data_IF_336060477980
#
_entry.id   IF_336060477980
#
_cell.length_a   1.000
_cell.length_b   1.000
_cell.length_c   1.000
_cell.angle_alpha   90.00
_cell.angle_beta   90.00
_cell.angle_gamma   90.00
#
_symmetry.space_group_name_H-M   'P 1'
#
loop_
_entity.id
_entity.type
_entity.pdbx_description
1 polymer ?
#
# COMPACT_ATOMS: atom_id res chain seq x y z
N UNK A 1 9.59 -8.83 -11.98
CA UNK A 1 10.13 -7.90 -10.80
C UNK A 1 8.83 -7.85 -9.90
N UNK A 2 8.83 -7.42 -8.50
CA UNK A 2 8.03 -7.39 -7.65
C UNK A 2 7.88 -6.18 -7.55
N UNK A 3 7.11 -5.85 -7.48
CA UNK A 3 6.55 -4.19 -7.32
C UNK A 3 5.90 -3.71 -5.85
N UNK A 4 5.98 -3.72 -4.68
CA UNK A 4 5.55 -2.99 -3.21
C UNK A 4 5.49 -1.88 -2.93
N UNK A 5 4.03 -1.13 -3.04
CA UNK A 5 3.17 -0.09 -2.51
C UNK A 5 3.85 -0.36 -0.72
N UNK A 6 4.56 0.36 -0.25
CA UNK A 6 4.54 0.48 1.03
C UNK A 6 3.97 1.60 1.82
N UNK A 7 2.71 1.25 3.13
CA UNK A 7 2.14 2.11 3.29
C UNK A 7 2.58 1.90 4.79
N UNK A 8 1.57 2.79 5.96
CA UNK A 8 1.79 2.39 7.22
C UNK A 8 0.93 0.96 7.51
N UNK A 9 -0.42 1.45 6.70
CA UNK A 9 -0.96 -0.19 6.49
C UNK A 9 -1.18 -0.91 5.27
N UNK A 10 -1.34 -2.09 5.53
CA UNK A 10 -1.78 -2.59 3.66
C UNK A 10 -2.74 -2.76 2.99
N UNK A 11 -3.88 -2.22 3.95
CA UNK A 11 -5.13 -2.39 3.91
C UNK A 11 -5.69 -0.97 3.03
N UNK A 12 -5.05 -0.08 3.13
CA UNK A 12 -5.62 1.05 2.76
C UNK A 12 -4.47 2.06 2.05
N UNK A 13 -3.74 2.89 2.09
CA UNK A 13 -3.00 3.96 0.91
C UNK A 13 -2.13 2.74 0.36
N UNK A 14 -1.52 1.76 0.76
CA UNK A 14 -0.91 0.86 0.03
C UNK A 14 -1.87 -0.02 -1.11
N UNK A 15 -2.45 -0.54 -0.82
CA UNK A 15 -3.39 -0.90 -1.50
C UNK A 15 -4.26 -0.45 -2.55
N UNK A 16 -4.52 1.12 -2.24
CA UNK A 16 -4.98 1.93 -3.04
C UNK A 16 -4.16 2.30 -4.62
N UNK A 17 -2.98 2.87 -3.75
CA UNK A 17 -1.86 3.12 -4.58
C UNK A 17 -1.87 1.73 -5.59
N UNK A 18 -1.42 0.50 -5.26
CA UNK A 18 -0.99 -0.42 -5.77
C UNK A 18 -2.59 -0.63 -6.69
N UNK A 19 -3.44 -0.26 -6.43
CA UNK A 19 -4.74 -0.64 -7.06
C UNK A 19 -4.82 0.51 -8.67
N UNK A 20 -4.64 1.60 -7.90
CA UNK A 20 -4.12 2.64 -9.28
C UNK A 20 -3.31 2.61 -9.68
N UNK A 21 -2.23 2.17 -9.58
CA UNK A 21 -1.29 1.63 -10.83
C UNK A 21 -1.41 0.61 -11.79
N UNK A 22 -2.47 -0.14 -11.31
CA UNK A 22 -2.46 -1.53 -12.10
C UNK A 22 -3.95 -1.27 -13.09
N UNK A 23 -4.78 -0.27 -12.84
CA UNK A 23 -6.20 -0.19 -13.32
C UNK A 23 -6.20 1.49 -13.70
N UNK A 24 -5.62 2.45 -13.15
CA UNK A 24 -5.30 3.81 -13.45
C UNK A 24 -7.13 4.42 -13.33
N UNK A 25 -8.17 3.66 -13.48
CA UNK A 25 -9.57 3.79 -13.52
C UNK A 25 -9.53 3.89 -11.54
N UNK A 26 -9.18 2.94 -10.68
CA UNK A 26 -9.80 2.81 -9.71
C UNK A 26 -9.38 4.02 -8.65
N UNK A 27 -8.97 5.29 -9.03
CA UNK A 27 -8.15 5.94 -8.29
C UNK A 27 -9.50 6.66 -7.21
N UNK A 28 -10.35 6.59 -7.97
CA UNK A 28 -11.53 7.38 -7.22
C UNK A 28 -12.66 6.24 -6.14
N UNK A 29 -12.44 5.01 -7.06
CA UNK A 29 -13.92 3.92 -6.20
C UNK A 29 -12.44 2.96 -5.71
N UNK A 30 -13.22 2.88 -4.12
CA UNK A 30 -12.43 2.43 -2.62
C UNK A 30 -13.32 1.11 -3.18
N UNK A 31 -14.17 0.60 -3.67
CA UNK A 31 -14.79 -1.21 -3.68
C UNK A 31 -13.28 -1.68 -4.10
N UNK A 32 -12.18 -1.66 -3.45
CA UNK A 32 -11.46 -2.35 -3.41
C UNK A 32 -11.18 -3.63 -3.05
N UNK A 33 -11.03 -5.12 -3.55
CA UNK A 33 -10.79 -6.11 -3.01
C UNK A 33 -9.94 -6.24 -1.60
N UNK A 34 -10.25 -6.27 -0.75
CA UNK A 34 -9.40 -6.47 0.32
C UNK A 34 -8.89 -4.68 0.94
N UNK A 35 -9.80 -4.02 0.78
CA UNK A 35 -9.99 -2.70 1.47
C UNK A 35 -10.37 -2.69 2.59
N UNK A 36 -10.15 -1.92 3.61
CA UNK A 36 -9.75 -2.05 4.97
C UNK A 36 -10.12 -3.86 5.76
N UNK A 37 -9.82 -5.01 5.02
CA UNK A 37 -9.35 -6.03 5.26
C UNK A 37 -8.62 -6.17 6.52
N UNK A 38 -9.44 -6.59 8.14
CA UNK A 38 -8.70 -6.39 8.81
C UNK A 38 -7.96 -7.82 8.89
N UNK A 39 -8.06 -9.17 8.95
CA UNK A 39 -7.09 -10.20 8.35
C UNK A 39 -6.19 -10.40 7.57
N UNK A 40 -6.51 -9.77 6.40
CA UNK A 40 -5.27 -9.22 5.99
C UNK A 40 -4.36 -8.34 6.06
N UNK A 41 -4.90 -7.21 6.88
CA UNK A 41 -3.61 -6.56 8.00
C UNK A 41 -3.21 -7.28 8.90
N UNK A 42 -3.84 -8.00 9.64
CA UNK A 42 -3.11 -8.76 10.90
C UNK A 42 -2.17 -9.28 10.07
N UNK A 43 -2.28 -10.39 9.58
CA UNK A 43 -1.20 -11.42 8.56
C UNK A 43 -0.17 -10.71 8.70
N UNK A 44 0.03 -9.43 7.85
CA UNK A 44 2.04 -8.92 8.15
C UNK A 44 2.59 -9.50 6.83
N UNK A 45 1.58 -10.27 5.74
CA UNK A 45 2.19 -10.43 4.95
C UNK A 45 1.87 -9.39 3.06
N UNK A 46 2.88 -9.33 2.55
CA UNK A 46 2.61 -8.42 1.07
C UNK A 46 1.25 -9.21 0.27
N UNK A 47 0.17 -8.38 0.20
CA UNK A 47 -0.79 -8.31 0.11
C UNK A 47 -1.05 -8.52 -1.71
N UNK A 48 -0.76 -9.48 -2.66
CA UNK A 48 -0.90 -9.39 -3.97
C UNK A 48 -1.94 -8.96 -4.53
N UNK A 49 -1.91 -7.89 -5.21
CA UNK A 49 -2.92 -7.64 -6.37
C UNK A 49 -3.25 -7.77 -7.57
N UNK A 50 -2.30 -7.76 -8.08
CA UNK A 50 -1.88 -8.53 -9.33
C UNK A 50 -0.74 -8.76 -10.36
N UNK A 51 -0.94 -8.52 -11.58
CA UNK A 51 0.37 -8.46 -12.48
C UNK A 51 0.16 -6.95 -13.26
N UNK A 52 1.30 -6.19 -13.74
CA UNK A 52 1.13 -4.90 -14.54
C UNK A 52 1.41 -5.74 -16.12
N UNK A 53 1.56 -4.89 -16.79
CA UNK A 53 1.56 -5.01 -18.36
C UNK A 53 3.20 -6.14 -18.70
N UNK A 54 4.07 -5.52 -17.59
CA UNK A 54 5.82 -5.83 -18.23
C UNK A 54 5.14 -7.67 -17.61
N UNK A 55 4.35 -7.67 -17.26
CA UNK A 55 4.65 -9.57 -15.76
C UNK A 55 4.99 -8.98 -14.61
N UNK A 56 4.82 -8.03 -14.11
CA UNK A 56 5.60 -7.44 -12.54
C UNK A 56 4.60 -7.75 -11.86
N UNK A 57 5.01 -8.32 -10.37
CA UNK A 57 4.01 -8.48 -9.45
C UNK A 57 3.48 -7.06 -8.63
N UNK A 58 2.45 -7.37 -8.59
CA UNK A 58 1.93 -5.56 -7.97
C UNK A 58 1.84 -6.43 -6.18
N UNK A 59 2.04 -5.41 -5.39
CA UNK A 59 2.07 -6.00 -3.50
C UNK A 59 1.81 -4.64 -2.74
N UNK A 60 0.85 -4.92 -1.81
CA UNK A 60 0.62 -4.12 -1.03
C UNK A 60 1.31 -4.22 0.42
N UNK A 61 1.70 -3.33 0.83
CA UNK A 61 2.39 -3.84 2.48
C UNK A 61 2.34 -2.83 3.14
N UNK A 62 1.48 -3.03 4.69
CA UNK A 62 1.69 -2.38 5.84
C UNK A 62 3.15 -2.29 6.38
N UNK A 63 3.79 -1.06 6.96
CA UNK A 63 4.78 -0.92 8.12
C UNK A 63 4.96 -1.09 9.26
N UNK A 64 3.70 -0.76 9.67
CA UNK A 64 2.91 -0.64 10.92
C UNK A 64 4.14 0.38 11.83
N UNK A 65 5.26 0.67 11.68
CA UNK A 65 5.94 1.32 12.02
C UNK A 65 6.74 2.54 10.96
N UNK A 66 7.64 2.72 11.36
CA UNK A 66 8.67 3.82 10.11
C UNK A 66 8.43 3.47 8.49
N UNK A 67 7.70 3.94 7.98
CA UNK A 67 7.67 3.27 6.60
C UNK A 67 9.03 3.17 5.75
N UNK A 68 9.72 4.46 5.77
CA UNK A 68 11.16 4.65 5.08
C UNK A 68 12.04 3.36 5.79
N UNK A 69 12.27 3.81 7.36
CA UNK A 69 13.22 2.45 7.77
C UNK A 69 13.11 0.75 7.55
N UNK A 70 11.62 0.60 7.14
CA UNK A 70 11.30 -0.35 6.64
C UNK A 70 11.75 -0.72 5.17
N UNK A 71 11.47 0.08 4.29
CA UNK A 71 11.71 0.09 2.47
C UNK A 71 13.23 0.00 2.98
N UNK A 72 14.13 0.96 3.79
CA UNK A 72 15.50 0.52 4.10
C UNK A 72 16.10 -0.94 4.22
N UNK A 73 15.25 -1.42 5.09
CA UNK A 73 15.29 -2.46 5.94
C UNK A 73 15.29 -3.68 4.38
N UNK A 74 14.27 -3.42 3.95
CA UNK A 74 14.06 -4.14 2.48
C UNK A 74 14.96 -4.24 1.24
N UNK A 75 15.48 -2.79 0.97
CA UNK A 75 16.51 -2.58 -0.14
C UNK A 75 17.80 -3.11 0.39
N UNK A 76 18.50 -3.38 2.14
CA UNK A 76 19.47 -3.67 1.97
C UNK A 76 19.55 -5.12 2.69
N UNK A 77 18.25 -5.74 2.95
CA UNK A 77 18.09 -7.32 2.40
C UNK A 77 17.99 -7.82 1.47
N UNK A 78 17.54 -7.17 0.20
CA UNK A 78 17.56 -7.40 -1.12
C UNK A 78 19.18 -7.87 -1.75
N UNK A 79 19.57 -6.78 -1.13
CA UNK A 79 21.42 -6.62 -1.50
C UNK A 79 22.44 -7.69 -1.27
N UNK A 80 21.73 -7.93 0.57
CA UNK A 80 22.55 -9.23 0.82
C UNK A 80 22.29 -10.39 0.55
N UNK A 81 20.96 -10.89 -0.25
CA UNK A 81 20.55 -11.85 -0.70
C UNK A 81 20.91 -12.11 -2.14
N UNK A 82 21.30 -10.89 -2.87
CA UNK A 82 21.87 -10.78 -4.26
C UNK A 82 20.55 -10.83 -5.21
N UNK A 83 19.72 -10.53 -4.94
CA UNK A 83 18.76 -10.00 -5.71
C UNK A 83 18.55 -8.33 -5.81
N UNK A 84 19.75 -8.06 -5.57
CA UNK A 84 19.08 -6.16 -6.07
C UNK A 84 18.63 -5.51 -7.59
N UNK A 85 17.38 -5.29 -7.42
CA UNK A 85 16.95 -4.80 -8.90
C UNK A 85 15.78 -5.88 -9.00
N UNK A 86 15.62 -7.39 -8.28
CA UNK A 86 14.32 -7.55 -8.24
C UNK A 86 13.05 -7.23 -7.57
N UNK A 87 13.32 -6.50 -6.53
CA UNK A 87 12.32 -6.31 -5.74
C UNK A 87 12.34 -4.26 -5.93
N UNK A 88 11.25 -3.50 -6.25
CA UNK A 88 10.83 -2.08 -5.92
C UNK A 88 10.03 -1.84 -4.95
N UNK A 89 10.25 -1.65 -3.81
CA UNK A 89 9.90 -0.71 -2.95
C UNK A 89 9.49 0.73 -2.95
N UNK A 90 7.98 1.06 -3.46
CA UNK A 90 7.33 2.21 -3.18
C UNK A 90 6.76 2.70 -2.09
N UNK A 91 7.22 3.62 -1.91
CA UNK A 91 6.50 3.75 -0.13
C UNK A 91 5.35 5.10 -0.52
N UNK A 92 4.85 5.04 0.32
CA UNK A 92 3.20 5.84 0.36
C UNK A 92 3.23 6.45 1.32
N UNK A 93 2.98 7.63 1.47
CA UNK A 93 2.70 8.53 2.71
C UNK A 93 1.68 9.05 2.57
N UNK A 94 0.61 9.33 3.58
CA UNK A 94 -0.43 10.25 4.25
C UNK A 94 -0.83 11.16 5.14
N UNK A 95 -1.45 12.23 5.71
CA UNK A 95 -1.08 12.89 6.51
C UNK A 95 -1.95 12.08 7.76
N UNK A 96 -2.86 11.25 7.66
CA UNK A 96 -3.73 10.76 8.24
C UNK A 96 -3.69 9.00 8.39
N UNK A 97 -2.15 9.15 7.80
CA UNK A 97 -2.14 7.12 7.76
C UNK A 97 -1.75 6.85 9.54
N UNK A 98 -1.82 7.86 10.25
CA UNK A 98 -1.60 7.14 11.88
C UNK A 98 -3.22 6.81 12.26
N UNK A 99 -3.91 8.11 12.01
CA UNK A 99 -4.74 7.50 12.59
C UNK A 99 -5.47 6.24 11.97
N UNK A 100 -5.22 5.65 11.04
CA UNK A 100 -5.95 4.64 9.80
C UNK A 100 -5.08 3.36 10.58
N UNK A 101 -3.89 3.60 11.02
CA UNK A 101 -3.41 2.41 12.20
C UNK A 101 -3.81 2.38 13.23
N UNK A 102 -4.42 3.58 13.99
CA UNK A 102 -5.09 3.32 15.38
C UNK A 102 -6.65 2.96 15.10
N UNK A 103 -7.08 3.17 13.88
CA UNK A 103 -8.39 2.62 13.72
C UNK A 103 -8.22 0.73 13.29
N UNK A 104 -6.89 0.96 13.03
CA UNK A 104 -6.83 -0.96 12.60
C UNK A 104 -7.05 -1.82 14.55
N UNK A 105 -6.41 -0.97 14.75
CA UNK A 105 -6.01 -1.49 16.33
C UNK A 105 -7.27 -1.35 17.56
N UNK A 106 -7.97 -0.31 17.22
CA UNK A 106 -9.53 -0.79 17.39
C UNK A 106 -10.43 -1.17 17.09
N UNK A 107 -10.19 -1.45 15.64
CA UNK A 107 -11.37 -2.72 14.71
C UNK A 107 -11.06 -4.17 15.54
N UNK A 108 -9.23 -4.18 15.88
CA UNK A 108 -9.11 -5.29 16.33
C UNK A 108 -9.62 -5.59 17.80
N UNK A 109 -9.79 -4.57 18.85
CA UNK A 109 -10.72 -4.99 20.07
C UNK A 109 -12.10 -5.45 19.56
N UNK A 110 -12.96 -3.97 19.19
CA UNK A 110 -14.42 -4.14 19.13
C UNK A 110 -15.02 -4.60 18.20
N UNK A 111 -13.87 -5.26 17.26
CA UNK A 111 -14.91 -5.61 15.54
C UNK A 111 -14.56 -4.85 14.60
N UNK A 112 -14.15 -5.04 13.38
CA UNK A 112 -14.38 -3.78 12.26
C UNK A 112 -15.46 -3.67 11.75
N UNK A 113 -16.31 -4.46 11.28
CA UNK A 113 -18.00 -4.08 11.32
C UNK A 113 -17.86 -2.75 9.37
N UNK A 114 -19.28 -2.37 9.76
CA UNK A 114 -19.11 -1.39 8.46
C UNK A 114 -18.45 0.05 9.12
N UNK A 115 -18.23 0.06 10.14
CA UNK A 115 -17.75 1.56 11.06
C UNK A 115 -16.83 1.86 10.53
N UNK A 116 -15.71 1.15 10.42
CA UNK A 116 -14.29 0.78 10.01
C UNK A 116 -14.06 0.78 9.03
N UNK A 117 -14.88 0.07 7.62
CA UNK A 117 -14.84 0.42 6.46
C UNK A 117 -15.51 1.87 5.79
N UNK A 118 -16.51 2.41 6.77
CA UNK A 118 -16.65 3.53 6.28
C UNK A 118 -15.60 4.77 6.63
N UNK A 119 -15.21 4.69 8.01
CA UNK A 119 -14.34 5.68 8.58
C UNK A 119 -13.21 5.36 7.91
N UNK A 120 -12.33 4.29 7.74
CA UNK A 120 -11.22 4.28 6.32
C UNK A 120 -11.32 4.90 5.10
N UNK A 121 -12.88 4.40 4.23
CA UNK A 121 -12.97 4.85 3.08
C UNK A 121 -13.08 6.50 3.38
N UNK A 122 -13.68 7.12 3.92
CA UNK A 122 -13.75 8.85 4.14
C UNK A 122 -12.47 9.21 4.29
N UNK A 123 -11.40 8.54 4.98
CA UNK A 123 -9.89 9.41 5.35
C UNK A 123 -9.26 9.29 3.86
N UNK A 124 -9.27 7.71 3.37
CA UNK A 124 -8.85 7.28 2.15
C UNK A 124 -9.07 8.12 1.17
N UNK A 125 -10.15 8.06 0.96
CA UNK A 125 -11.07 9.26 -0.32
C UNK A 125 -10.58 10.51 -0.41
N UNK A 126 -10.63 11.44 0.70
CA UNK A 126 -9.49 12.71 0.66
C UNK A 126 -8.34 12.82 0.38
N UNK A 127 -7.20 11.78 0.32
CA UNK A 127 -6.18 11.43 -0.10
C UNK A 127 -6.05 10.96 -1.19
N UNK A 128 -6.35 10.52 -1.51
CA UNK A 128 -6.88 9.93 -3.05
C UNK A 128 -5.98 10.84 -4.43
N UNK A 129 -6.07 12.24 -4.24
CA UNK A 129 -5.27 12.96 -5.25
C UNK A 129 -3.37 13.23 -4.76
N UNK A 130 -3.56 13.08 -3.50
CA UNK A 130 -2.33 12.63 -3.14
C UNK A 130 -1.26 11.71 -3.35
N UNK A 131 -2.24 10.40 -3.02
CA UNK A 131 -1.83 8.67 -3.57
C UNK A 131 -1.60 8.93 -5.31
N UNK A 132 -2.56 8.98 -5.79
CA UNK A 132 -2.07 9.09 -7.33
C UNK A 132 -0.77 9.99 -7.96
N UNK A 133 -0.76 11.29 -7.24
CA UNK A 133 0.59 12.16 -7.68
C UNK A 133 1.74 11.34 -6.87
N UNK A 134 1.62 10.52 -6.04
CA UNK A 134 2.83 9.84 -5.17
C UNK A 134 2.95 8.48 -6.64
N UNK A 135 1.95 8.08 -7.03
CA UNK A 135 2.02 7.07 -8.16
C UNK A 135 2.59 7.07 -9.15
N UNK A 136 2.05 8.72 -10.17
CA UNK A 136 2.55 8.97 -11.16
C UNK A 136 4.24 9.68 -11.05
N UNK A 137 4.50 10.14 -9.89
CA UNK A 137 5.70 10.29 -10.06
C UNK A 137 6.66 8.92 -10.20
N UNK A 138 6.28 7.75 -9.52
CA UNK A 138 7.28 6.66 -9.86
C UNK A 138 7.00 6.13 -10.39
N UNK A 139 6.04 6.25 -11.41
CA UNK A 139 5.89 5.43 -12.89
C UNK A 139 6.90 6.34 -13.68
N UNK A 140 6.76 7.80 -13.73
CA UNK A 140 7.71 9.27 -14.34
C UNK A 140 9.55 8.26 -13.88
N UNK A 141 9.91 8.22 -12.70
CA UNK A 141 11.28 7.48 -12.33
C UNK A 141 10.90 6.28 -12.97
N UNK A 142 10.56 5.22 -13.31
CA UNK A 142 10.38 3.66 -13.81
C UNK A 142 10.93 4.15 -15.46
N UNK A 143 10.15 4.63 -16.09
CA UNK A 143 10.68 4.91 -17.31
C UNK A 143 11.61 5.95 -17.72
N UNK A 144 12.54 6.54 -16.98
CA UNK A 144 13.50 7.14 -17.05
C UNK A 144 15.30 6.22 -16.71
N UNK A 145 14.57 5.49 -16.13
CA UNK A 145 15.67 4.40 -15.71
C UNK A 145 15.69 3.17 -16.80
#
# INVERSE_FOLDING_TARGET
MKIVFLGLTGVHQALAAGCYYLSRESGENLDLEGFADLELEKAGFPILLGQDRNNNLVYALGSETDILVLKRTIDELAAVLGEPGELLVLPITIPWQKILLWLTTIAGFIGAGQWYYNFSRYIIKREIPLIISQVDKYQEQLQQN
#
